data_IF_744894206019
#
_entry.id   IF_744894206019
#
_cell.length_a   1.000
_cell.length_b   1.000
_cell.length_c   1.000
_cell.angle_alpha   90.00
_cell.angle_beta   90.00
_cell.angle_gamma   90.00
#
_symmetry.space_group_name_H-M   'P 1'
#
loop_
_entity.id
_entity.type
_entity.pdbx_description
1 polymer ?
#
# COMPACT_ATOMS: atom_id res chain seq x y z
N UNK A 1 -13.97 0.25 -0.68
CA UNK A 1 -13.23 1.59 -1.11
C UNK A 1 -12.09 2.43 -0.47
N UNK A 2 -11.31 2.38 -1.35
CA UNK A 2 -9.96 3.03 -1.09
C UNK A 2 -9.97 4.31 -0.95
N UNK A 3 -9.66 5.05 0.66
CA UNK A 3 -9.48 6.44 0.52
C UNK A 3 -8.20 7.04 -0.15
N UNK A 4 -7.34 6.13 -0.49
CA UNK A 4 -6.15 7.03 -1.12
C UNK A 4 -6.75 7.37 -2.77
N UNK A 5 -6.40 7.97 -2.94
CA UNK A 5 -6.52 9.10 -4.54
C UNK A 5 -5.04 8.50 -4.73
N UNK A 6 -4.59 8.76 -6.09
CA UNK A 6 -3.72 9.19 -7.28
C UNK A 6 -2.50 10.35 -6.51
N UNK A 7 -3.53 11.09 -6.07
CA UNK A 7 -3.37 12.47 -5.96
C UNK A 7 -2.61 12.98 -4.40
N UNK A 8 -2.92 12.14 -3.99
CA UNK A 8 -2.87 12.07 -2.23
C UNK A 8 -1.70 11.17 -1.76
N UNK A 9 -1.91 10.07 -2.68
CA UNK A 9 -0.35 9.56 -2.67
C UNK A 9 0.66 9.84 -3.36
N UNK A 10 0.78 10.74 -4.21
CA UNK A 10 1.93 11.79 -4.83
C UNK A 10 2.25 13.09 -3.53
N UNK A 11 0.70 13.19 -2.98
CA UNK A 11 1.92 14.14 -2.33
C UNK A 11 2.39 13.57 -0.59
N UNK A 12 1.39 12.34 -0.59
CA UNK A 12 2.53 12.21 1.00
C UNK A 12 3.83 11.38 0.63
N UNK A 13 4.11 10.95 -1.11
CA UNK A 13 5.18 10.48 -1.33
C UNK A 13 6.00 11.58 -1.40
N UNK A 14 5.78 12.95 -1.41
CA UNK A 14 7.20 13.86 -1.44
C UNK A 14 8.14 13.89 -0.32
N UNK A 15 9.23 13.87 -0.77
CA UNK A 15 9.95 14.06 0.92
C UNK A 15 10.40 14.76 1.03
N UNK A 16 9.93 16.30 0.69
CA UNK A 16 10.25 17.64 1.16
C UNK A 16 8.85 18.14 1.61
N UNK A 17 7.63 17.67 1.52
CA UNK A 17 6.38 18.52 1.82
C UNK A 17 5.58 16.95 2.65
N UNK A 18 6.03 15.86 1.84
CA UNK A 18 4.77 14.49 2.40
C UNK A 18 5.69 13.75 3.55
N UNK A 19 5.64 12.80 3.77
CA UNK A 19 6.43 11.37 4.34
C UNK A 19 7.14 10.83 3.62
N UNK A 20 7.46 11.08 2.39
CA UNK A 20 8.49 10.54 1.67
C UNK A 20 8.78 9.35 1.74
N UNK A 21 8.00 8.15 0.61
CA UNK A 21 8.19 6.84 0.52
C UNK A 21 8.55 6.48 -0.80
N UNK A 22 8.44 5.09 -1.49
CA UNK A 22 9.24 4.58 -2.39
C UNK A 22 7.59 4.13 -2.66
N UNK A 23 7.40 3.12 -2.06
CA UNK A 23 6.26 2.36 -2.35
C UNK A 23 4.77 2.58 -0.57
N UNK A 24 3.73 2.84 -1.03
CA UNK A 24 2.61 3.06 -0.10
C UNK A 24 2.36 1.52 0.50
N UNK A 25 2.22 0.97 1.08
CA UNK A 25 1.37 -0.27 1.64
C UNK A 25 -0.11 0.29 2.14
N UNK A 26 -1.24 -0.03 2.17
CA UNK A 26 -2.31 -0.41 2.71
C UNK A 26 -2.59 -1.43 3.12
N UNK A 27 -2.84 -1.17 4.46
CA UNK A 27 -4.05 -2.66 4.71
C UNK A 27 -5.25 -2.57 5.13
N UNK A 28 -6.12 -3.27 4.83
CA UNK A 28 -7.35 -2.98 4.36
C UNK A 28 -8.17 -4.67 5.13
N UNK A 29 -9.46 -4.15 5.94
CA UNK A 29 -10.16 -5.80 5.97
C UNK A 29 -10.00 -6.45 5.14
N UNK A 30 -10.20 -7.64 5.26
CA UNK A 30 -9.80 -8.66 4.21
C UNK A 30 -11.49 -8.38 3.33
N UNK A 31 -11.66 -8.62 2.06
CA UNK A 31 -13.13 -8.57 1.65
C UNK A 31 -13.95 -10.05 1.44
N UNK A 32 -13.07 -10.75 1.90
CA UNK A 32 -13.59 -12.29 2.34
C UNK A 32 -12.74 -13.10 3.61
N UNK A 33 -13.85 -13.25 4.62
CA UNK A 33 -13.91 -13.58 6.18
C UNK A 33 -12.83 -14.85 6.28
N UNK A 34 -12.68 -15.65 5.00
CA UNK A 34 -11.54 -16.65 5.08
C UNK A 34 -9.92 -16.07 4.90
N UNK A 35 -9.87 -15.15 4.43
CA UNK A 35 -8.45 -14.42 4.10
C UNK A 35 -8.43 -13.37 5.64
N UNK A 36 -7.23 -13.35 6.09
CA UNK A 36 -6.74 -12.87 7.68
C UNK A 36 -6.24 -11.33 7.04
N UNK A 37 -6.31 -10.98 5.80
CA UNK A 37 -5.51 -9.49 5.49
C UNK A 37 -5.96 -9.29 3.90
N UNK A 38 -6.46 -8.14 3.45
CA UNK A 38 -6.45 -7.33 2.63
C UNK A 38 -5.28 -6.98 2.72
N UNK A 39 -4.48 -6.50 1.84
CA UNK A 39 -3.62 -5.32 1.34
C UNK A 39 -3.11 -4.94 0.05
N UNK A 40 -2.74 -3.76 -0.64
CA UNK A 40 -2.50 -2.65 -1.69
C UNK A 40 -1.40 -2.21 -1.52
N UNK A 41 -0.65 -2.46 -2.73
CA UNK A 41 0.69 -1.31 -2.68
C UNK A 41 0.72 -0.16 -3.44
N UNK A 42 0.96 1.12 -3.45
CA UNK A 42 1.16 1.69 -4.27
C UNK A 42 2.60 2.41 -4.50
N UNK A 43 2.56 2.62 -6.09
CA UNK A 43 4.03 3.44 -5.83
C UNK A 43 3.88 4.68 -5.56
N UNK A 44 5.30 5.28 -5.65
CA UNK A 44 5.07 7.15 -5.35
C UNK A 44 4.55 8.06 -6.30
N UNK A 45 4.21 7.54 -7.27
CA UNK A 45 3.47 8.55 -8.43
C UNK A 45 1.74 7.77 -8.37
N UNK A 46 1.70 7.34 -7.25
CA UNK A 46 0.13 6.98 -6.98
C UNK A 46 -0.77 5.66 -7.78
N UNK A 47 0.41 4.75 -8.91
CA UNK A 47 -0.43 4.09 -9.51
C UNK A 47 -0.27 2.57 -8.08
N UNK A 48 -1.23 2.07 -8.63
CA UNK A 48 -1.09 0.69 -7.60
C UNK A 48 -0.40 -0.29 -8.71
N UNK A 49 0.33 -1.45 -8.07
CA UNK A 49 0.92 -2.30 -8.22
C UNK A 49 0.46 -3.77 -7.36
N UNK A 50 -0.42 -4.62 -8.65
CA UNK A 50 -0.54 -6.00 -8.07
C UNK A 50 0.98 -6.85 -8.03
N UNK A 51 1.23 -6.68 -6.39
CA UNK A 51 2.36 -7.36 -6.59
C UNK A 51 2.65 -9.24 -6.82
N UNK A 52 3.31 -9.79 -7.90
CA UNK A 52 3.82 -10.90 -8.30
C UNK A 52 4.58 -11.97 -7.07
N UNK A 53 3.73 -11.03 -5.89
CA UNK A 53 4.32 -12.54 -4.30
C UNK A 53 5.17 -11.59 -3.78
N UNK A 54 5.82 -10.86 -3.95
CA UNK A 54 7.15 -10.42 -2.98
C UNK A 54 6.54 -9.32 -2.55
N UNK A 55 5.76 -8.71 -2.13
CA UNK A 55 5.25 -8.21 -1.05
C UNK A 55 4.40 -8.43 -0.40
N UNK A 56 3.83 -10.13 -0.46
CA UNK A 56 3.22 -10.74 0.91
C UNK A 56 4.80 -11.47 1.80
N UNK A 57 6.37 -10.85 1.69
CA UNK A 57 7.19 -11.45 2.13
C UNK A 57 7.64 -9.95 2.84
N UNK A 58 7.83 -9.06 2.68
CA UNK A 58 7.42 -8.14 3.16
C UNK A 58 6.36 -7.56 4.31
N UNK A 59 4.74 -7.96 3.88
CA UNK A 59 3.87 -7.71 4.71
C UNK A 59 4.41 -8.98 5.95
N UNK A 60 4.82 -9.85 5.75
CA UNK A 60 4.96 -11.03 6.77
C UNK A 60 5.95 -10.50 7.67
N UNK A 61 6.61 -9.61 7.86
CA UNK A 61 7.97 -8.71 8.78
C UNK A 61 7.13 -8.07 9.14
N UNK A 62 5.92 -7.40 8.91
CA UNK A 62 5.32 -5.95 8.88
C UNK A 62 4.77 -6.48 10.22
N UNK A 63 3.56 -7.54 9.77
CA UNK A 63 2.91 -8.46 10.67
C UNK A 63 3.15 -9.17 11.78
N UNK A 64 4.15 -9.15 11.83
CA UNK A 64 4.83 -10.54 12.48
C UNK A 64 5.52 -9.56 13.89
#
# INVERSE_FOLDING_TARGET
MSFFSPELIRRLADRHLGVGFDQLLVVEPPYDPELDFHYRIFNADGSEVAQCGNGARCFAVLCV
#
